data_IF_236856178815
#
_entry.id   IF_236856178815
#
_cell.length_a   1.000
_cell.length_b   1.000
_cell.length_c   1.000
_cell.angle_alpha   90.00
_cell.angle_beta   90.00
_cell.angle_gamma   90.00
#
_symmetry.space_group_name_H-M   'P 1'
#
loop_
_entity.id
_entity.type
_entity.pdbx_description
1 polymer ?
#
# COMPACT_ATOMS: atom_id res chain seq x y z
N UNK A 1 3.73 -4.85 -16.66
CA UNK A 1 4.47 -5.59 -16.28
C UNK A 1 5.49 -5.19 -15.06
N UNK A 2 6.20 -5.87 -14.29
CA UNK A 2 6.53 -5.46 -12.94
C UNK A 2 7.85 -6.41 -13.59
N UNK A 3 9.30 -6.24 -13.42
CA UNK A 3 10.25 -7.30 -13.76
C UNK A 3 11.77 -6.85 -12.49
N UNK A 4 12.41 -7.65 -11.60
CA UNK A 4 13.42 -7.42 -10.85
C UNK A 4 13.61 -6.49 -9.93
N UNK A 5 12.63 -6.15 -9.37
CA UNK A 5 12.30 -5.60 -8.01
C UNK A 5 12.75 -5.73 -6.57
N UNK A 6 14.07 -4.92 -6.30
CA UNK A 6 14.84 -5.08 -5.11
C UNK A 6 15.08 -3.39 -4.45
N UNK A 7 14.30 -3.14 -3.61
CA UNK A 7 14.53 -2.06 -2.64
C UNK A 7 14.49 -2.19 -1.20
N UNK A 8 15.06 -1.54 -0.28
CA UNK A 8 14.44 -1.62 1.29
C UNK A 8 13.58 -0.41 1.39
N UNK A 9 13.29 -0.30 2.19
CA UNK A 9 12.32 1.06 2.93
C UNK A 9 12.54 1.32 4.05
N UNK A 10 13.67 1.84 4.76
CA UNK A 10 13.79 1.66 5.90
C UNK A 10 13.22 2.45 7.06
N UNK A 11 12.67 2.18 8.29
CA UNK A 11 11.86 2.96 9.36
C UNK A 11 12.05 4.39 9.68
N UNK A 12 10.87 5.12 9.26
CA UNK A 12 10.89 6.43 9.03
C UNK A 12 11.34 7.33 8.15
N UNK A 13 11.60 6.60 6.78
CA UNK A 13 11.66 6.86 5.72
C UNK A 13 10.62 7.18 5.07
N UNK A 14 10.22 8.34 3.87
CA UNK A 14 9.36 8.38 2.77
C UNK A 14 10.06 8.17 1.66
N UNK A 15 9.48 7.51 0.67
CA UNK A 15 9.65 7.10 -0.76
C UNK A 15 8.55 7.63 -1.32
N UNK A 16 9.07 7.83 -2.82
CA UNK A 16 8.03 8.69 -3.93
C UNK A 16 7.97 7.71 -5.07
N UNK A 17 7.41 6.75 -5.74
CA UNK A 17 7.29 6.26 -7.16
C UNK A 17 6.59 6.95 -7.75
N UNK A 18 8.11 7.46 -8.71
CA UNK A 18 7.79 8.52 -10.15
C UNK A 18 7.65 7.94 -11.39
N UNK A 19 6.80 7.83 -12.28
CA UNK A 19 6.69 7.29 -13.95
C UNK A 19 5.61 7.33 -14.38
N UNK A 20 5.18 7.73 -15.47
CA UNK A 20 4.29 7.63 -16.78
C UNK A 20 3.28 7.40 -16.19
N UNK A 21 1.95 7.28 -16.37
CA UNK A 21 0.61 6.22 -16.45
C UNK A 21 0.87 5.28 -16.75
N UNK A 22 0.11 4.58 -16.72
CA UNK A 22 0.73 2.77 -16.69
C UNK A 22 2.25 1.96 -16.35
N UNK A 23 2.78 2.68 -15.75
CA UNK A 23 4.15 2.40 -15.72
C UNK A 23 3.94 1.09 -13.94
N UNK A 24 2.93 1.13 -13.52
CA UNK A 24 2.92 -0.15 -12.81
C UNK A 24 3.28 0.51 -11.31
N UNK A 25 3.25 1.56 -11.09
CA UNK A 25 3.46 2.56 -9.78
C UNK A 25 1.72 1.39 -8.91
N UNK A 26 0.63 1.97 -9.02
CA UNK A 26 -0.39 1.57 -8.07
C UNK A 26 -0.45 -0.10 -8.49
N UNK A 27 0.16 -0.83 -9.93
CA UNK A 27 0.48 -2.23 -9.36
C UNK A 27 1.15 -2.49 -8.20
N UNK A 28 2.19 -2.03 -8.26
CA UNK A 28 3.24 -2.07 -6.95
C UNK A 28 3.17 -1.93 -5.72
N UNK A 29 2.39 -0.59 -5.34
CA UNK A 29 1.70 -0.30 -4.54
C UNK A 29 0.76 -1.82 -3.69
N UNK A 30 -0.15 -1.87 -4.62
CA UNK A 30 -0.79 -3.05 -4.06
C UNK A 30 -0.72 -4.49 -3.75
N UNK A 31 0.86 -4.83 -4.60
CA UNK A 31 1.48 -6.10 -3.91
C UNK A 31 2.13 -5.73 -2.63
N UNK A 32 2.93 -4.39 -2.21
CA UNK A 32 3.08 -4.00 -0.90
C UNK A 32 2.15 -4.62 -0.29
N UNK A 33 1.05 -3.73 -0.20
CA UNK A 33 0.13 -3.72 0.76
C UNK A 33 -0.71 -5.39 0.43
N UNK A 34 -0.32 -6.39 -0.13
CA UNK A 34 -1.13 -8.00 0.01
C UNK A 34 -2.04 -8.15 -1.09
N UNK A 35 -2.55 -6.93 -1.21
CA UNK A 35 -3.76 -7.01 -2.22
C UNK A 35 -3.77 -7.90 -2.89
N UNK A 36 -2.33 -7.72 -3.94
CA UNK A 36 -2.04 -8.43 -4.95
C UNK A 36 -1.15 -9.37 -5.27
N UNK A 37 -0.84 -10.95 -5.66
CA UNK A 37 0.23 -11.25 -5.09
C UNK A 37 1.35 -11.42 -6.29
N UNK A 38 2.46 -11.03 -6.07
CA UNK A 38 3.36 -11.16 -7.11
C UNK A 38 3.35 -12.50 -8.01
N UNK A 39 4.21 -12.42 -9.41
CA UNK A 39 3.92 -13.50 -10.15
C UNK A 39 5.39 -14.50 -9.28
N UNK A 40 6.16 -14.02 -9.18
CA UNK A 40 7.54 -13.99 -8.82
C UNK A 40 8.04 -13.62 -7.84
N UNK A 41 9.29 -13.65 -7.17
CA UNK A 41 9.92 -12.75 -5.72
C UNK A 41 9.41 -12.77 -4.47
N UNK A 42 9.16 -11.86 -3.60
CA UNK A 42 8.67 -12.19 -2.16
C UNK A 42 8.40 -10.59 -1.99
N UNK A 43 7.83 -10.08 -1.33
CA UNK A 43 7.34 -8.66 -0.41
C UNK A 43 7.55 -9.07 1.04
N UNK A 44 8.29 -8.32 1.81
CA UNK A 44 7.90 -8.24 3.30
C UNK A 44 7.77 -6.69 4.15
N UNK A 45 6.83 -6.59 4.64
CA UNK A 45 6.40 -5.91 5.36
C UNK A 45 6.16 -5.60 6.81
N UNK A 46 6.96 -4.80 7.62
CA UNK A 46 6.82 -5.09 9.51
C UNK A 46 7.95 -6.34 9.39
N UNK A 47 8.67 -6.55 8.54
CA UNK A 47 9.18 -8.45 8.67
C UNK A 47 8.77 -9.77 8.29
N UNK A 48 7.46 -9.43 8.12
CA UNK A 48 6.21 -10.39 7.84
C UNK A 48 6.38 -10.62 6.19
N UNK A 49 6.03 -11.95 5.71
CA UNK A 49 6.05 -12.05 4.18
C UNK A 49 4.35 -11.42 4.12
N UNK A 50 4.42 -10.87 2.81
CA UNK A 50 2.97 -10.71 2.78
C UNK A 50 2.47 -11.77 1.37
N UNK A 51 1.23 -11.68 1.49
CA UNK A 51 0.05 -11.44 1.62
C UNK A 51 0.14 -12.07 3.54
N UNK A 52 -0.49 -10.96 4.84
CA UNK A 52 -0.69 -11.50 5.93
C UNK A 52 -1.33 -10.85 6.52
N UNK A 53 -2.69 -11.43 7.15
CA UNK A 53 -3.98 -10.16 7.84
C UNK A 53 -3.13 -9.53 9.23
N UNK A 54 -2.54 -10.19 9.46
CA UNK A 54 -1.95 -9.59 10.85
C UNK A 54 -0.98 -8.34 10.34
N UNK A 55 -0.67 -8.29 9.61
CA UNK A 55 0.02 -7.11 8.89
C UNK A 55 -0.74 -5.68 8.82
N UNK A 56 -2.07 -6.18 7.99
CA UNK A 56 -2.71 -5.44 7.75
C UNK A 56 -3.18 -4.34 8.88
N UNK A 57 -3.66 -4.82 9.73
CA UNK A 57 -3.86 -4.09 11.19
C UNK A 57 -2.87 -3.16 11.33
N UNK A 58 -1.40 -2.99 11.09
CA UNK A 58 -0.83 -2.33 11.38
C UNK A 58 -0.10 -1.48 10.25
N UNK A 59 -1.01 -0.97 9.51
CA UNK A 59 -0.45 -0.07 8.12
C UNK A 59 -1.68 0.45 7.37
N UNK A 60 -1.57 1.84 6.94
CA UNK A 60 -2.77 2.65 6.43
C UNK A 60 -2.64 2.23 4.92
N UNK A 61 -3.46 2.11 4.09
CA UNK A 61 -3.74 2.07 2.44
C UNK A 61 -4.77 3.42 2.46
N UNK A 62 -3.98 3.87 1.64
CA UNK A 62 -5.52 4.88 0.29
C UNK A 62 -5.35 4.29 -0.95
N UNK A 63 -6.43 3.99 -1.47
CA UNK A 63 -6.11 3.77 -2.92
C UNK A 63 -6.26 4.87 -4.30
N UNK A 64 -5.78 5.51 -5.00
CA UNK A 64 -6.59 6.41 -5.79
C UNK A 64 -7.96 6.74 -5.81
N UNK A 65 -8.48 7.19 -5.41
CA UNK A 65 -9.69 7.27 -5.36
C UNK A 65 -10.31 9.24 -4.87
N UNK A 66 -11.38 9.32 -5.15
CA UNK A 66 -12.03 10.65 -5.47
C UNK A 66 -12.70 10.18 -3.86
N UNK A 67 -12.37 9.54 -3.16
CA UNK A 67 -12.82 8.66 -1.58
C UNK A 67 -12.80 9.59 -0.24
N UNK A 68 -12.78 10.55 -0.86
CA UNK A 68 -13.24 11.96 0.79
C UNK A 68 -14.79 11.33 0.90
N UNK A 69 -15.09 10.84 1.95
CA UNK A 69 -16.77 11.48 2.45
C UNK A 69 -16.68 12.63 2.57
N UNK A 70 -17.65 13.42 1.33
CA UNK A 70 -17.62 14.66 1.69
C UNK A 70 -18.59 15.50 2.87
N UNK A 71 -19.45 14.19 3.51
CA UNK A 71 -20.14 14.41 4.70
C UNK A 71 -19.27 14.23 6.00
N UNK A 72 -18.34 13.43 5.78
CA UNK A 72 -17.39 13.57 6.89
C UNK A 72 -16.22 14.68 6.95
N UNK A 73 -15.96 14.69 8.31
CA UNK A 73 -14.80 15.81 8.28
C UNK A 73 -13.79 15.01 8.36
N UNK A 74 -12.48 15.80 8.13
CA UNK A 74 -11.23 15.38 7.77
C UNK A 74 -10.40 14.14 8.66
N UNK A 75 -10.59 14.52 9.83
CA UNK A 75 -10.78 13.41 10.73
C UNK A 75 -10.97 12.37 10.82
N UNK A 76 -12.25 12.79 10.42
CA UNK A 76 -14.07 10.73 10.50
C UNK A 76 -13.29 10.10 9.08
N UNK A 77 -12.81 10.98 8.13
CA UNK A 77 -12.08 10.65 6.60
C UNK A 77 -11.03 9.98 7.04
N UNK A 78 -9.83 10.28 7.43
CA UNK A 78 -8.92 9.62 8.20
C UNK A 78 -8.91 8.21 8.97
N UNK A 79 -9.87 8.37 10.03
CA UNK A 79 -10.42 7.21 10.80
C UNK A 79 -10.74 6.34 9.91
N UNK A 80 -12.10 6.92 8.94
CA UNK A 80 -12.16 5.42 7.91
C UNK A 80 -10.97 5.07 7.36
N UNK A 81 -10.16 5.25 6.62
CA UNK A 81 -8.70 4.91 5.93
C UNK A 81 -7.90 3.73 6.68
N UNK A 82 -8.71 4.05 8.56
CA UNK A 82 -7.47 3.60 9.71
C UNK A 82 -8.45 2.60 9.32
N UNK A 83 -9.98 2.31 9.47
CA UNK A 83 -10.50 1.33 10.09
C UNK A 83 -10.92 0.05 8.81
N UNK A 84 -10.83 0.39 7.84
CA UNK A 84 -11.17 -0.68 6.86
C UNK A 84 -10.01 -1.40 6.30
N UNK A 85 -8.97 -1.89 7.12
CA UNK A 85 -8.16 -2.68 7.54
C UNK A 85 -8.46 -3.66 8.88
N UNK A 86 -9.69 -3.45 9.47
CA UNK A 86 -9.24 -4.04 10.60
C UNK A 86 -10.86 -5.41 9.84
#
# INVERSE_FOLDING_TARGET
MLQDIDFEVADGEIYGLIGPSGSGKTTLVKKIVGMDRPSAGSVRLLDKKVPDLTVLENIGYMAQADALYTDLTGRENLQCFLHFFH
#
